data_IF_525585479529
#
_entry.id   IF_525585479529
#
_cell.length_a   1.000
_cell.length_b   1.000
_cell.length_c   1.000
_cell.angle_alpha   90.00
_cell.angle_beta   90.00
_cell.angle_gamma   90.00
#
_symmetry.space_group_name_H-M   'P 1'
#
loop_
_entity.id
_entity.type
_entity.pdbx_description
1 polymer ?
#
# COMPACT_ATOMS: atom_id res chain seq x y z
N UNK A 1 11.60 0.65 11.31
CA UNK A 1 12.02 1.67 11.53
C UNK A 1 11.16 2.87 10.74
N UNK A 2 11.14 3.65 11.08
CA UNK A 2 10.62 5.21 10.39
C UNK A 2 11.61 5.71 10.91
N UNK A 3 11.74 7.20 10.22
CA UNK A 3 12.87 8.18 10.50
C UNK A 3 11.41 9.35 10.95
N UNK A 4 11.61 9.99 12.14
CA UNK A 4 11.03 10.81 12.75
C UNK A 4 10.45 12.25 11.89
N UNK A 5 11.44 12.56 10.59
CA UNK A 5 11.40 13.62 10.07
C UNK A 5 11.70 12.85 8.25
N UNK A 6 11.14 12.58 7.58
CA UNK A 6 11.21 12.27 6.07
C UNK A 6 11.11 12.83 5.14
N UNK A 7 12.02 13.59 4.23
CA UNK A 7 11.99 14.80 3.32
C UNK A 7 11.05 13.97 2.23
N UNK A 8 11.53 12.62 1.90
CA UNK A 8 10.65 12.12 0.97
C UNK A 8 9.90 11.31 1.17
N UNK A 9 8.86 11.22 2.23
CA UNK A 9 7.74 10.63 2.83
C UNK A 9 7.83 9.08 2.65
N UNK A 10 8.82 8.88 3.40
CA UNK A 10 9.30 7.57 3.37
C UNK A 10 8.77 7.11 4.95
N UNK A 11 7.62 5.98 4.53
CA UNK A 11 6.90 5.72 6.07
C UNK A 11 7.26 4.88 6.76
N UNK A 12 8.22 3.98 6.06
CA UNK A 12 9.26 2.88 6.50
C UNK A 12 10.43 2.76 5.77
N UNK A 13 11.72 2.56 6.99
CA UNK A 13 13.19 2.59 6.26
C UNK A 13 13.41 1.57 6.47
N UNK A 14 13.89 0.33 7.61
CA UNK A 14 14.23 -0.80 7.50
C UNK A 14 12.57 -1.70 7.89
N UNK A 15 12.78 -2.85 7.58
CA UNK A 15 11.90 -3.56 8.04
C UNK A 15 12.21 -5.25 7.95
N UNK A 16 12.25 -5.82 8.97
CA UNK A 16 12.97 -7.24 9.11
C UNK A 16 11.77 -8.24 9.53
N UNK A 17 11.63 -9.46 8.87
CA UNK A 17 10.70 -10.91 9.20
C UNK A 17 11.67 -11.48 9.87
N UNK A 18 11.75 -12.01 11.12
CA UNK A 18 13.12 -13.13 11.64
C UNK A 18 13.07 -14.25 10.67
N UNK A 19 14.48 -14.58 10.78
CA UNK A 19 13.87 -15.74 9.65
C UNK A 19 13.38 -17.07 9.77
N UNK A 20 12.72 -17.93 11.09
CA UNK A 20 11.74 -18.21 11.76
C UNK A 20 10.85 -18.18 11.41
N UNK A 21 10.74 -17.26 11.10
CA UNK A 21 9.16 -16.43 10.91
C UNK A 21 8.51 -15.59 9.16
N UNK A 22 9.65 -16.03 8.80
CA UNK A 22 9.43 -15.50 7.42
C UNK A 22 8.34 -16.26 6.39
N UNK A 23 7.69 -15.62 5.30
CA UNK A 23 6.56 -16.54 4.76
C UNK A 23 5.34 -17.00 5.40
N UNK A 24 5.60 -16.46 6.52
CA UNK A 24 3.76 -16.55 7.32
C UNK A 24 3.22 -15.36 7.27
N UNK A 25 3.23 -14.35 6.39
CA UNK A 25 2.46 -13.08 6.25
C UNK A 25 2.50 -12.27 7.08
N UNK A 26 3.76 -12.00 8.33
CA UNK A 26 3.96 -10.94 8.67
C UNK A 26 4.53 -9.75 8.44
N UNK A 27 5.81 -10.20 7.03
CA UNK A 27 6.20 -9.22 6.47
C UNK A 27 4.87 -8.10 5.92
N UNK A 28 3.81 -8.64 5.42
CA UNK A 28 2.66 -8.01 4.55
C UNK A 28 1.96 -7.20 5.83
N UNK A 29 1.93 -8.18 6.98
CA UNK A 29 1.24 -7.19 8.19
C UNK A 29 1.97 -6.08 8.30
N UNK A 30 3.23 -5.96 8.83
CA UNK A 30 3.73 -5.02 8.94
C UNK A 30 4.33 -3.98 7.80
N UNK A 31 3.99 -3.83 6.71
CA UNK A 31 3.86 -2.87 6.02
C UNK A 31 2.01 -2.46 5.96
N UNK A 32 1.27 -3.52 6.21
CA UNK A 32 -0.08 -3.16 6.47
C UNK A 32 -0.03 -1.60 7.21
N UNK A 33 0.34 -2.32 8.01
CA UNK A 33 0.28 -0.99 9.55
C UNK A 33 1.37 0.17 9.55
N UNK A 34 2.28 0.29 8.53
CA UNK A 34 3.21 1.22 8.23
C UNK A 34 1.64 1.81 7.25
N UNK A 35 0.84 1.76 6.75
CA UNK A 35 0.15 2.25 6.13
C UNK A 35 -1.05 2.74 7.14
N UNK A 36 -1.11 1.89 7.96
CA UNK A 36 -2.39 2.38 9.05
C UNK A 36 -2.15 3.87 9.71
N UNK A 37 -0.78 3.88 9.90
CA UNK A 37 -0.03 5.02 10.96
C UNK A 37 0.31 6.11 9.62
N UNK A 38 0.11 5.95 8.51
CA UNK A 38 0.70 6.75 7.35
C UNK A 38 -1.30 7.75 6.88
N UNK A 39 -2.30 6.83 7.31
CA UNK A 39 -3.40 7.13 7.32
C UNK A 39 -4.05 8.04 8.41
N UNK A 40 -3.79 7.80 8.99
CA UNK A 40 -3.92 8.85 10.73
C UNK A 40 -2.84 9.83 10.39
N UNK A 41 -1.61 10.03 10.25
CA UNK A 41 -0.76 11.54 9.86
C UNK A 41 -1.50 11.78 8.76
N UNK A 42 -2.15 10.99 8.03
CA UNK A 42 -2.82 11.64 6.67
C UNK A 42 -1.86 12.32 5.24
N UNK A 43 -1.01 11.64 5.63
CA UNK A 43 0.42 11.62 4.86
C UNK A 43 0.82 10.48 3.29
N UNK A 44 1.05 10.94 2.46
CA UNK A 44 1.50 9.85 1.68
C UNK A 44 2.64 9.15 2.25
N UNK A 45 2.91 7.99 1.05
CA UNK A 45 3.76 6.87 2.16
C UNK A 45 4.54 5.77 0.71
N UNK A 46 5.93 5.59 0.87
CA UNK A 46 6.46 4.80 0.14
C UNK A 46 7.66 4.31 0.94
N UNK A 47 8.22 2.81 0.73
CA UNK A 47 9.30 2.18 0.90
C UNK A 47 10.61 3.29 1.05
N UNK A 48 11.60 3.07 1.68
CA UNK A 48 13.04 4.06 1.15
C UNK A 48 13.58 3.06 0.25
N UNK A 49 14.41 3.53 -0.28
CA UNK A 49 14.90 2.84 -1.48
C UNK A 49 17.01 3.04 -1.14
N UNK A 50 17.68 1.56 -1.70
CA UNK A 50 16.63 0.64 -2.44
C UNK A 50 16.30 -0.15 -1.34
N UNK A 51 15.46 -1.33 -1.84
CA UNK A 51 14.46 -2.40 -1.36
C UNK A 51 15.24 -3.66 -1.84
N UNK A 52 15.43 -4.40 -0.42
CA UNK A 52 15.91 -5.65 -0.45
C UNK A 52 14.56 -7.02 -1.50
N UNK A 53 15.28 -7.67 -2.39
CA UNK A 53 14.17 -8.50 -3.66
C UNK A 53 12.82 -9.18 -2.38
N UNK A 54 13.52 -9.40 -1.18
CA UNK A 54 11.51 -10.01 -0.15
C UNK A 54 11.10 -8.71 -0.08
N UNK A 55 11.58 -7.90 0.58
CA UNK A 55 11.07 -6.52 0.39
C UNK A 55 10.10 -6.48 -0.65
N UNK A 56 10.81 -6.27 -2.20
CA UNK A 56 9.91 -5.77 -3.13
C UNK A 56 8.89 -6.63 -3.17
N UNK A 57 8.67 -8.17 -3.74
CA UNK A 57 7.72 -9.19 -3.44
C UNK A 57 6.81 -8.93 -2.44
N UNK A 58 7.51 -8.63 -1.16
CA UNK A 58 5.88 -8.30 -0.20
C UNK A 58 5.53 -7.05 -0.33
N UNK A 59 6.03 -5.80 -0.71
CA UNK A 59 5.57 -4.44 -1.20
C UNK A 59 4.49 -5.11 -2.10
N UNK A 60 4.56 -5.92 -3.40
CA UNK A 60 4.40 -5.60 -4.14
C UNK A 60 3.21 -6.88 -3.78
N UNK A 61 3.08 -7.40 -3.07
CA UNK A 61 1.87 -8.34 -2.80
C UNK A 61 0.65 -7.82 -1.78
N UNK A 62 1.43 -6.54 -1.29
CA UNK A 62 0.59 -5.97 -0.39
C UNK A 62 -0.11 -4.73 -1.46
N UNK A 63 0.25 -3.88 -1.87
CA UNK A 63 -0.45 -2.92 -2.97
C UNK A 63 -1.36 -3.61 -3.99
N UNK A 64 -0.75 -4.41 -4.04
CA UNK A 64 -2.01 -5.51 -5.23
C UNK A 64 -3.04 -5.98 -4.44
N UNK A 65 -3.03 -6.22 -3.16
CA UNK A 65 -4.24 -6.65 -2.34
C UNK A 65 -5.03 -5.30 -2.39
N UNK A 66 -4.21 -4.45 -1.43
CA UNK A 66 -4.68 -3.13 -1.53
C UNK A 66 -6.01 -2.54 -2.13
N UNK A 67 -5.30 -2.52 -3.18
CA UNK A 67 -5.77 -1.45 -4.13
C UNK A 67 -6.67 -2.48 -5.13
N UNK A 68 -6.41 -3.72 -5.09
CA UNK A 68 -7.92 -5.33 -5.33
C UNK A 68 -9.05 -4.58 -4.46
N UNK A 69 -8.51 -4.64 -2.95
CA UNK A 69 -9.83 -4.65 -2.23
C UNK A 69 -10.87 -3.24 -2.45
N UNK A 70 -10.17 -2.12 -2.71
CA UNK A 70 -10.93 -0.71 -3.51
C UNK A 70 -11.62 -1.07 -4.61
N UNK A 71 -10.92 -1.64 -5.17
CA UNK A 71 -11.66 -1.62 -6.71
C UNK A 71 -12.92 -2.70 -6.59
N UNK A 72 -12.79 -3.86 -5.53
CA UNK A 72 -13.73 -4.81 -5.46
C UNK A 72 -15.14 -4.25 -5.14
N UNK A 73 -14.67 -3.18 -4.32
CA UNK A 73 -15.94 -2.38 -3.48
C UNK A 73 -16.54 -0.99 -3.80
N UNK A 74 -15.80 -0.66 -4.95
CA UNK A 74 -16.34 1.08 -5.45
C UNK A 74 -17.24 0.39 -6.74
N UNK A 75 -18.25 1.13 -7.19
CA UNK A 75 -18.91 0.83 -7.94
C UNK A 75 -18.55 2.16 -9.17
N UNK A 76 -17.98 1.69 -10.17
CA UNK A 76 -17.74 3.25 -11.37
C UNK A 76 -16.61 3.54 -11.44
N UNK A 77 -15.88 4.28 -12.08
CA UNK A 77 -14.84 4.70 -12.42
C UNK A 77 -13.84 5.47 -10.96
N UNK A 78 -12.99 5.06 -10.94
CA UNK A 78 -11.93 5.63 -9.85
C UNK A 78 -10.60 5.62 -10.39
N UNK A 79 -10.38 7.40 -9.92
CA UNK A 79 -8.82 8.06 -10.06
C UNK A 79 -8.28 7.30 -9.45
N UNK A 80 -6.48 7.70 -10.30
CA UNK A 80 -5.20 7.27 -9.13
C UNK A 80 -5.46 8.04 -7.64
N UNK A 81 -5.89 9.16 -8.28
CA UNK A 81 -5.26 10.44 -6.98
C UNK A 81 -6.33 10.08 -6.09
N UNK A 82 -7.58 9.70 -6.09
CA UNK A 82 -8.76 8.79 -4.96
C UNK A 82 -8.19 7.52 -4.64
N UNK A 83 -7.51 6.70 -5.54
CA UNK A 83 -6.52 5.47 -4.84
C UNK A 83 -5.68 6.01 -3.74
N UNK A 84 -5.07 6.74 -4.18
CA UNK A 84 -3.48 7.41 -3.39
C UNK A 84 -4.18 8.56 -1.94
N UNK A 85 -5.51 8.73 -2.02
CA UNK A 85 -5.79 9.41 -0.65
C UNK A 85 -6.68 8.45 0.35
N UNK A 86 -7.30 7.30 -0.40
CA UNK A 86 -7.63 6.29 0.25
C UNK A 86 -6.76 5.16 0.89
N UNK A 87 -5.49 5.20 -0.25
CA UNK A 87 -4.84 3.80 0.55
C UNK A 87 -3.06 4.71 1.15
N UNK A 88 -3.08 6.11 1.06
CA UNK A 88 -1.97 6.74 1.61
C UNK A 88 -0.59 6.37 0.38
N UNK A 89 -0.80 5.79 -0.83
CA UNK A 89 0.04 5.09 -1.53
C UNK A 89 0.62 6.31 -2.48
N UNK A 90 1.83 6.30 -3.07
CA UNK A 90 2.17 7.45 -4.00
C UNK A 90 1.78 6.77 -5.27
N UNK A 91 1.28 7.88 -5.68
CA UNK A 91 0.50 7.88 -7.20
C UNK A 91 1.57 6.92 -8.24
N UNK A 92 2.71 6.89 -7.97
CA UNK A 92 3.89 6.16 -8.94
C UNK A 92 4.14 4.60 -8.51
N UNK A 93 3.90 4.14 -7.52
CA UNK A 93 3.81 2.90 -6.53
C UNK A 93 2.12 2.85 -6.71
N UNK A 94 1.52 3.32 -7.19
CA UNK A 94 -0.33 2.86 -7.51
C UNK A 94 -0.07 2.34 -8.98
N UNK A 95 0.36 3.48 -9.52
CA UNK A 95 0.62 3.49 -11.46
C UNK A 95 1.69 1.98 -11.79
N UNK A 96 3.08 1.95 -10.91
CA UNK A 96 3.69 0.46 -11.22
C UNK A 96 2.93 -0.45 -10.90
N UNK A 97 2.25 -0.55 -9.71
CA UNK A 97 1.76 -1.75 -9.42
C UNK A 97 0.34 -2.40 -10.43
N UNK A 98 -0.44 -1.24 -10.85
CA UNK A 98 -1.23 -1.13 -11.54
C UNK A 98 -0.87 -1.58 -12.77
N UNK A 99 0.07 -1.17 -13.49
CA UNK A 99 0.77 -1.75 -14.75
C UNK A 99 1.75 -3.39 -15.05
N UNK A 100 2.13 -3.07 -13.73
CA UNK A 100 2.62 -4.99 -13.62
C UNK A 100 1.50 -5.71 -13.31
N UNK A 101 0.36 -5.84 -13.22
CA UNK A 101 -1.00 -6.37 -13.68
C UNK A 101 -2.02 -6.28 -14.32
N UNK A 102 -1.55 -5.46 -15.88
CA UNK A 102 -2.02 -5.10 -16.95
C UNK A 102 -3.64 -4.48 -16.55
N UNK A 103 -3.73 -3.72 -15.63
CA UNK A 103 -4.72 -3.13 -15.07
C UNK A 103 -5.01 -1.81 -15.21
N UNK A 104 -3.90 -1.00 -15.71
CA UNK A 104 -4.22 0.15 -16.47
C UNK A 104 -3.93 0.84 -17.75
N UNK A 105 -3.87 1.96 -18.60
CA UNK A 105 -3.75 2.13 -19.56
C UNK A 105 -3.38 3.71 -19.46
N UNK A 106 -2.39 3.91 -20.47
CA UNK A 106 -2.95 5.92 -20.79
C UNK A 106 -2.97 6.13 -21.54
N UNK A 107 -4.09 6.97 -22.09
CA UNK A 107 -4.76 7.44 -23.36
C UNK A 107 -4.34 8.80 -22.83
N UNK A 108 -4.58 9.40 -24.00
CA UNK A 108 -4.57 11.02 -24.12
C UNK A 108 -4.10 11.49 -23.15
N UNK A 109 -3.10 11.44 -22.45
CA UNK A 109 -2.73 12.34 -21.29
C UNK A 109 -3.28 11.65 -19.87
N UNK A 110 -3.96 10.88 -19.88
CA UNK A 110 -4.65 9.85 -18.56
C UNK A 110 -4.89 8.34 -18.64
N UNK A 111 -4.56 8.45 -17.27
CA UNK A 111 -4.50 6.97 -17.17
C UNK A 111 -5.87 6.24 -16.76
N UNK A 112 -6.05 5.48 -17.25
CA UNK A 112 -7.43 4.47 -17.06
C UNK A 112 -7.31 3.35 -16.78
N UNK A 113 -7.97 2.92 -15.11
CA UNK A 113 -8.01 1.65 -15.18
C UNK A 113 -9.47 1.12 -15.25
N UNK A 114 -8.55 -0.28 -15.68
CA UNK A 114 -9.25 -1.39 -16.70
C UNK A 114 -9.15 -2.67 -16.42
N UNK A 115 -9.82 -2.84 -15.43
CA UNK A 115 -10.47 -4.60 -15.13
C UNK A 115 -11.62 -5.43 -14.94
N UNK A 116 -11.78 -6.37 -15.37
CA UNK A 116 -12.70 -7.33 -15.40
C UNK A 116 -13.35 -7.36 -13.72
N UNK A 117 -14.75 -7.36 -13.50
CA UNK A 117 -14.75 -8.21 -12.53
C UNK A 117 -14.41 -9.31 -11.97
N UNK A 118 -14.39 -10.51 -13.16
CA UNK A 118 -13.97 -11.92 -12.79
C UNK A 118 -12.61 -11.78 -12.85
N UNK A 119 -11.72 -11.46 -13.19
CA UNK A 119 -9.94 -10.44 -13.63
C UNK A 119 -9.74 -10.35 -11.89
N UNK A 120 -10.76 -9.41 -11.62
CA UNK A 120 -10.46 -8.71 -10.00
C UNK A 120 -10.53 -9.72 -9.10
N UNK A 121 -11.94 -10.12 -9.00
CA UNK A 121 -12.48 -11.38 -8.05
C UNK A 121 -11.28 -12.59 -7.60
N UNK A 122 -10.72 -12.74 -9.43
CA UNK A 122 -9.77 -13.93 -9.28
C UNK A 122 -8.19 -13.67 -8.69
N UNK A 123 -7.80 -12.05 -8.65
CA UNK A 123 -6.55 -11.80 -8.28
C UNK A 123 -7.11 -11.26 -6.69
N UNK A 124 -7.79 -11.08 -6.48
CA UNK A 124 -8.17 -10.37 -5.02
C UNK A 124 -7.96 -11.92 -4.25
N UNK A 125 -8.69 -12.86 -4.67
CA UNK A 125 -8.69 -14.20 -3.81
C UNK A 125 -7.60 -14.72 -3.77
N UNK A 126 -6.50 -14.79 -4.42
CA UNK A 126 -4.97 -15.01 -4.67
C UNK A 126 -3.82 -13.99 -3.51
N UNK A 127 -4.55 -12.98 -3.78
CA UNK A 127 -3.68 -12.22 -2.67
C UNK A 127 -4.08 -11.76 -1.40
N UNK A 128 -5.21 -11.41 -0.98
CA UNK A 128 -5.99 -11.56 0.44
C UNK A 128 -5.17 -12.34 1.40
N UNK A 129 -4.90 -11.74 2.06
CA UNK A 129 -4.48 -12.22 3.83
C UNK A 129 -5.41 -12.77 4.12
N UNK A 130 -4.79 -13.86 5.18
CA UNK A 130 -5.67 -14.48 6.18
C UNK A 130 -6.28 -13.55 8.09
N UNK A 131 -5.72 -13.07 7.57
CA UNK A 131 -5.38 -11.33 8.54
C UNK A 131 -6.07 -10.34 8.00
N UNK A 132 -6.48 -9.20 9.05
CA UNK A 132 -7.16 -7.50 8.60
C UNK A 132 -6.40 -7.34 10.14
N UNK A 133 -6.06 -5.94 9.66
CA UNK A 133 -5.62 -4.48 10.45
C UNK A 133 -7.03 -3.93 10.89
N UNK A 134 -7.40 -4.22 12.43
CA UNK A 134 -8.51 -3.46 12.50
C UNK A 134 -7.93 -1.84 13.37
N UNK A 135 -8.55 -1.02 12.65
CA UNK A 135 -7.78 0.03 12.32
C UNK A 135 -8.23 0.62 14.12
N UNK A 136 -9.66 0.39 14.77
CA UNK A 136 -10.07 0.39 15.85
C UNK A 136 -9.16 -0.02 17.33
N UNK A 137 -7.88 -0.93 16.63
CA UNK A 137 -6.99 -1.06 18.01
C UNK A 137 -6.05 -0.50 18.09
N UNK A 138 -5.41 0.46 16.90
CA UNK A 138 -4.64 1.12 16.87
C UNK A 138 -4.84 2.67 17.89
N UNK A 139 -3.89 2.38 18.69
CA UNK A 139 -4.20 3.58 20.05
C UNK A 139 -2.87 4.21 19.84
N UNK A 140 -2.73 5.40 19.14
CA UNK A 140 -1.67 5.73 18.45
C UNK A 140 -1.69 7.42 17.82
N UNK A 141 -1.49 8.13 18.32
CA UNK A 141 -1.69 9.40 17.92
C UNK A 141 -0.37 10.34 17.14
N UNK A 142 -0.13 10.86 16.02
CA UNK A 142 0.91 11.21 15.53
C UNK A 142 1.54 12.24 16.30
N UNK A 143 3.23 12.07 16.13
CA UNK A 143 4.30 13.51 17.40
C UNK A 143 3.85 14.31 17.02
N UNK A 144 3.16 15.17 17.15
CA UNK A 144 2.97 16.65 17.52
C UNK A 144 4.51 17.87 17.98
N UNK A 145 4.98 17.92 16.86
CA UNK A 145 6.48 18.73 17.39
C UNK A 145 5.64 19.97 18.10
N UNK A 146 6.93 20.29 19.31
CA UNK A 146 6.27 21.63 19.54
C UNK A 146 6.53 22.75 19.24
N UNK A 147 5.81 23.39 18.86
CA UNK A 147 5.95 24.82 18.12
C UNK A 147 6.85 25.48 19.34
N UNK A 148 8.17 25.66 18.85
CA UNK A 148 9.01 26.66 19.74
C UNK A 148 8.51 27.89 19.46
#
# INVERSE_FOLDING_TARGET
>A
SKEKHSSEEYNLACILTLPCYQRKGYGKLMIAFSYELSKREKKLGTPERPISDLGLVSYRSYWVYALLEILQKHRGNISIAELSDMTKFRTDDIVKTLQAFNMIRYFGGQHSIYVSPKTLETYYTKAKPNWVIDSSKLHWTPHRERVR
#
